data_IF_372709249966
#
_entry.id   IF_372709249966
#
_cell.length_a   1.000
_cell.length_b   1.000
_cell.length_c   1.000
_cell.angle_alpha   90.00
_cell.angle_beta   90.00
_cell.angle_gamma   90.00
#
_symmetry.space_group_name_H-M   'P 1'
#
loop_
_entity.id
_entity.type
_entity.pdbx_description
1 polymer ?
#
# COMPACT_ATOMS: atom_id res chain seq x y z
N UNK A 1 50.50 -15.01 9.40
CA UNK A 1 50.47 -14.05 9.86
C UNK A 1 50.04 -12.66 9.15
N UNK A 2 51.16 -12.76 8.26
CA UNK A 2 50.52 -10.93 7.59
C UNK A 2 49.55 -11.32 6.29
N UNK A 3 49.63 -12.51 5.99
CA UNK A 3 48.05 -12.54 4.72
C UNK A 3 46.50 -12.80 5.48
N UNK A 4 46.67 -13.40 6.86
CA UNK A 4 45.34 -12.96 7.49
C UNK A 4 45.18 -11.77 7.54
N UNK A 5 46.06 -10.85 8.52
CA UNK A 5 45.69 -9.29 8.67
C UNK A 5 45.50 -8.85 7.12
N UNK A 6 45.90 -9.09 6.49
CA UNK A 6 45.48 -8.48 4.85
C UNK A 6 43.83 -8.85 4.21
N UNK A 7 44.08 -9.74 4.44
CA UNK A 7 42.20 -10.56 4.32
C UNK A 7 41.01 -9.74 5.09
N UNK A 8 41.47 -9.81 6.40
CA UNK A 8 40.57 -9.05 7.94
C UNK A 8 40.31 -7.91 6.98
N UNK A 9 41.67 -7.08 6.52
CA UNK A 9 41.39 -5.55 6.65
C UNK A 9 41.15 -5.65 5.33
N UNK A 10 40.78 -6.19 3.96
CA UNK A 10 40.36 -5.96 2.92
C UNK A 10 38.39 -6.39 3.78
N UNK A 11 38.29 -7.69 4.02
CA UNK A 11 36.68 -7.38 4.55
C UNK A 11 36.68 -6.45 5.48
N UNK A 12 36.79 -5.71 6.33
CA UNK A 12 36.59 -4.84 6.96
C UNK A 12 35.93 -3.32 5.98
N UNK A 13 37.25 -3.44 4.99
CA UNK A 13 37.05 -1.91 3.92
C UNK A 13 35.54 -2.89 2.82
N UNK A 14 35.60 -3.50 2.98
CA UNK A 14 34.05 -4.15 2.22
C UNK A 14 33.06 -3.53 2.50
N UNK A 15 33.15 -3.92 4.16
CA UNK A 15 31.62 -4.07 4.99
C UNK A 15 31.98 -2.84 5.23
N UNK A 16 31.93 -1.50 5.33
CA UNK A 16 31.88 -0.44 5.05
C UNK A 16 30.90 0.48 4.39
N UNK A 17 31.11 0.02 3.04
CA UNK A 17 30.15 0.18 1.86
C UNK A 17 28.52 -0.18 1.28
N UNK A 18 28.36 -1.02 2.62
CA UNK A 18 27.31 -1.89 2.72
C UNK A 18 26.23 -0.66 3.62
N UNK A 19 25.36 -0.28 2.65
CA UNK A 19 23.98 0.59 3.23
C UNK A 19 22.66 0.57 3.10
N UNK A 20 22.01 -0.23 3.58
CA UNK A 20 20.73 -0.32 3.23
C UNK A 20 19.99 0.66 3.99
N UNK A 21 18.97 1.18 3.35
CA UNK A 21 18.60 2.24 3.71
C UNK A 21 17.15 1.88 4.40
N UNK A 22 16.69 1.68 5.52
CA UNK A 22 16.09 1.15 6.44
C UNK A 22 14.48 2.01 6.88
N UNK A 23 13.55 1.39 7.20
CA UNK A 23 12.16 2.18 7.62
C UNK A 23 11.15 2.10 6.77
N UNK A 24 9.67 2.60 7.26
CA UNK A 24 8.76 2.54 6.41
C UNK A 24 8.58 3.97 6.43
N UNK A 25 8.52 4.58 5.20
CA UNK A 25 8.38 6.15 5.17
C UNK A 25 7.08 6.69 4.65
N UNK A 26 6.16 7.30 6.14
CA UNK A 26 4.93 8.48 5.81
C UNK A 26 4.94 9.27 4.11
N UNK A 27 4.33 8.55 3.29
CA UNK A 27 3.61 9.66 2.02
C UNK A 27 4.03 10.43 2.27
N UNK A 28 3.56 11.46 3.04
CA UNK A 28 3.14 12.93 3.76
C UNK A 28 4.20 13.44 4.27
N UNK A 29 5.37 12.63 4.36
CA UNK A 29 6.64 13.39 5.35
C UNK A 29 7.47 13.24 3.88
N UNK A 30 7.23 12.34 3.02
CA UNK A 30 8.75 12.40 2.11
C UNK A 30 9.18 13.29 1.30
N UNK A 31 8.60 14.36 1.29
CA UNK A 31 9.51 15.61 0.89
C UNK A 31 10.28 16.14 2.28
N UNK A 32 10.21 15.65 3.14
CA UNK A 32 10.90 16.28 4.13
C UNK A 32 11.93 15.76 4.45
N UNK A 33 11.28 14.38 4.96
CA UNK A 33 12.43 12.97 5.15
C UNK A 33 13.48 12.63 4.20
N UNK A 34 13.07 12.15 3.11
CA UNK A 34 13.89 11.43 2.04
C UNK A 34 14.24 11.77 0.26
N UNK A 35 13.43 13.06 0.47
CA UNK A 35 13.44 13.67 -0.96
C UNK A 35 14.93 13.96 -1.51
N UNK A 36 15.54 14.27 -0.49
CA UNK A 36 17.10 14.32 -0.89
C UNK A 36 18.30 13.34 -0.90
N UNK A 37 17.65 12.16 -0.26
CA UNK A 37 18.42 10.94 -0.28
C UNK A 37 18.12 10.08 -1.75
N UNK A 38 16.41 10.04 -1.80
CA UNK A 38 16.08 9.72 -3.28
C UNK A 38 16.85 9.88 -4.47
N UNK A 39 17.04 11.37 -4.43
CA UNK A 39 17.69 12.28 -6.02
C UNK A 39 18.68 11.80 -5.75
N UNK A 40 19.53 12.10 -4.36
CA UNK A 40 21.29 11.58 -4.51
C UNK A 40 21.73 10.66 -5.48
N UNK A 41 20.87 9.58 -4.98
CA UNK A 41 20.40 8.00 -5.47
C UNK A 41 20.09 7.76 -6.97
N UNK A 42 19.84 8.70 -7.26
CA UNK A 42 19.45 9.38 -9.22
C UNK A 42 17.92 8.67 -8.87
N UNK A 43 16.62 9.26 -7.94
CA UNK A 43 15.47 8.98 -8.03
C UNK A 43 14.99 10.39 -8.71
N UNK A 44 14.39 10.63 -9.98
CA UNK A 44 13.96 11.32 -10.84
C UNK A 44 12.61 12.21 -10.36
N UNK A 45 11.59 11.16 -9.74
CA UNK A 45 10.66 11.45 -9.42
C UNK A 45 10.24 12.70 -8.05
N UNK A 46 9.57 13.84 -8.34
CA UNK A 46 9.58 14.86 -7.08
C UNK A 46 8.43 13.68 -5.86
N UNK A 47 8.29 13.84 -4.78
CA UNK A 47 7.86 13.96 -3.90
C UNK A 47 6.05 13.93 -4.24
N UNK A 48 5.76 15.36 -5.32
CA UNK A 48 4.49 15.53 -5.26
C UNK A 48 4.50 14.34 -6.09
N UNK A 49 5.44 13.70 -7.35
CA UNK A 49 4.59 12.64 -8.12
C UNK A 49 4.58 11.19 -7.64
N UNK A 50 5.03 11.30 -6.29
CA UNK A 50 4.73 9.89 -5.41
C UNK A 50 3.46 10.04 -4.41
N UNK A 51 3.31 11.57 -4.32
CA UNK A 51 1.97 11.49 -3.15
C UNK A 51 1.54 13.03 -3.62
N UNK A 52 0.87 13.43 -3.76
CA UNK A 52 0.00 14.51 -3.86
C UNK A 52 -1.59 14.10 -3.83
N UNK A 53 -1.92 15.07 -2.87
CA UNK A 53 -3.55 15.45 -2.58
C UNK A 53 -4.36 16.10 -3.21
N UNK A 54 -4.05 16.75 -3.72
CA UNK A 54 -4.81 17.53 -4.77
C UNK A 54 -4.38 17.24 -6.40
N UNK A 55 -3.25 16.31 -7.02
CA UNK A 55 -2.93 15.92 -7.93
C UNK A 55 -2.97 14.53 -8.48
N UNK A 56 -3.25 13.79 -9.31
CA UNK A 56 -2.61 12.84 -9.75
C UNK A 56 -1.23 12.40 -9.35
N UNK A 57 -0.80 11.18 -8.56
CA UNK A 57 0.60 10.98 -8.37
C UNK A 57 0.54 9.14 -8.33
N UNK A 58 1.66 8.96 -8.19
CA UNK A 58 1.71 7.38 -7.89
C UNK A 58 0.52 6.68 -6.93
N UNK A 59 0.58 7.36 -6.09
CA UNK A 59 -0.39 6.96 -5.13
C UNK A 59 -1.92 6.55 -5.47
N UNK A 60 -1.91 7.22 -6.43
CA UNK A 60 -3.41 7.14 -7.18
C UNK A 60 -3.59 5.18 -8.11
N UNK A 61 -1.88 4.64 -8.13
CA UNK A 61 -1.71 3.34 -8.79
C UNK A 61 -1.65 2.38 -8.11
N UNK A 62 -1.49 2.82 -6.64
CA UNK A 62 -1.39 1.63 -5.67
C UNK A 62 -2.38 1.77 -4.92
N UNK A 63 -3.11 0.59 -4.96
CA UNK A 63 -4.65 -0.24 -4.09
C UNK A 63 -4.12 -0.71 -2.97
N UNK A 64 -4.82 -1.07 -1.66
CA UNK A 64 -5.27 -2.21 -1.06
C UNK A 64 -5.94 -3.11 -1.75
N UNK A 65 -5.43 -4.44 -2.00
CA UNK A 65 -6.03 -5.28 -2.50
C UNK A 65 -6.81 -6.51 -1.57
N UNK A 66 -7.86 -6.76 -1.24
CA UNK A 66 -8.85 -8.04 -0.64
C UNK A 66 -8.20 -8.00 0.78
N UNK A 67 -8.16 -6.53 1.31
CA UNK A 67 -7.99 -6.57 2.80
C UNK A 67 -6.89 -6.95 3.31
N UNK A 68 -5.58 -6.82 2.45
CA UNK A 68 -3.94 -6.84 3.15
C UNK A 68 -3.04 -7.15 2.05
N UNK A 69 -3.24 -7.02 0.64
CA UNK A 69 -2.30 -7.34 0.03
C UNK A 69 -2.16 -6.14 -0.87
N UNK A 70 -1.27 -5.91 -1.63
CA UNK A 70 -1.06 -4.58 -2.11
C UNK A 70 -1.53 -5.00 -3.76
N UNK A 71 -2.25 -4.11 -5.15
CA UNK A 71 -2.36 -4.20 -6.29
C UNK A 71 -1.77 -2.91 -7.22
N UNK A 72 -1.15 -3.25 -8.07
CA UNK A 72 -1.11 -1.78 -8.58
C UNK A 72 -2.04 -1.93 -9.87
N UNK A 73 -2.05 -0.56 -10.10
CA UNK A 73 -3.26 -0.28 -11.45
C UNK A 73 -2.46 -0.06 -12.80
N UNK A 74 -2.43 -1.02 -13.65
CA UNK A 74 -1.36 -0.59 -14.94
C UNK A 74 -2.20 -0.06 -16.35
N UNK A 75 -3.37 0.28 -16.32
CA UNK A 75 -4.28 0.90 -17.37
C UNK A 75 -5.07 1.93 -16.72
N UNK A 76 -5.54 2.83 -17.89
CA UNK A 76 -6.74 3.80 -17.74
C UNK A 76 -8.01 2.72 -17.53
N UNK A 77 -8.38 1.57 -17.61
CA UNK A 77 -9.49 1.15 -18.09
C UNK A 77 -9.17 0.01 -16.57
N UNK A 78 -8.39 0.41 -15.54
CA UNK A 78 -8.75 -0.37 -14.36
C UNK A 78 -7.93 -1.90 -14.39
N UNK A 79 -7.13 -2.00 -15.50
CA UNK A 79 -6.76 -3.32 -15.43
C UNK A 79 -5.29 -3.50 -13.92
N UNK A 80 -5.41 -3.94 -12.97
CA UNK A 80 -4.79 -4.14 -12.09
C UNK A 80 -4.04 -5.68 -11.95
N UNK A 81 -2.74 -5.63 -11.26
CA UNK A 81 -2.08 -6.34 -11.18
C UNK A 81 -2.00 -6.76 -9.41
N UNK A 82 -1.64 -7.68 -9.14
CA UNK A 82 -1.32 -8.23 -7.88
C UNK A 82 -0.21 -9.64 -7.48
N UNK A 83 -0.07 -9.94 -6.47
CA UNK A 83 0.86 -11.30 -6.78
C UNK A 83 -0.21 -12.43 -6.07
N UNK A 84 0.59 -13.53 -6.82
CA UNK A 84 -0.40 -14.31 -6.90
C UNK A 84 -1.77 -15.48 -5.80
N UNK A 85 -0.67 -15.06 -4.63
CA UNK A 85 -1.31 -15.72 -3.82
C UNK A 85 -2.41 -14.85 -2.87
N UNK A 86 -2.34 -13.79 -3.29
CA UNK A 86 -3.36 -12.77 -2.78
C UNK A 86 -4.63 -12.73 -3.94
N UNK A 87 -4.44 -13.45 -4.71
CA UNK A 87 -6.19 -13.70 -5.87
C UNK A 87 -6.38 -15.41 -5.56
N UNK A 88 -5.32 -16.24 -4.64
CA UNK A 88 -5.28 -17.88 -5.03
C UNK A 88 -7.01 -18.25 -4.07
N UNK A 89 -7.34 -17.42 -2.97
CA UNK A 89 -8.44 -17.64 -2.53
C UNK A 89 -9.67 -17.96 -3.71
N UNK A 90 -9.54 -16.29 -4.26
CA UNK A 90 -10.15 -16.02 -4.90
C UNK A 90 -10.46 -16.98 -6.45
N UNK A 91 -9.28 -16.85 -7.11
CA UNK A 91 -9.17 -18.46 -8.11
C UNK A 91 -9.63 -19.40 -8.26
N UNK A 92 -9.40 -19.76 -6.68
CA UNK A 92 -9.71 -21.67 -6.24
C UNK A 92 -11.45 -21.01 -5.87
N UNK A 93 -12.20 -20.09 -5.76
CA UNK A 93 -13.49 -19.91 -5.32
C UNK A 93 -14.22 -20.10 -6.65
N UNK A 94 -13.86 -19.67 -7.99
CA UNK A 94 -13.84 -19.45 -9.03
C UNK A 94 -14.05 -21.00 -10.24
N UNK A 95 -13.17 -21.42 -9.50
CA UNK A 95 -12.63 -23.06 -9.98
C UNK A 95 -13.60 -23.50 -9.59
N UNK A 96 -13.83 -25.52 -10.76
CA UNK A 96 -14.70 -26.35 -10.65
C UNK A 96 -13.80 -27.37 -11.26
N UNK A 97 -14.37 -28.76 -10.79
CA UNK A 97 -13.65 -30.22 -11.46
C UNK A 97 -13.95 -29.66 -13.04
N UNK A 98 -14.92 -28.87 -13.84
CA UNK A 98 -14.52 -28.77 -15.02
C UNK A 98 -13.71 -27.77 -15.50
N UNK A 99 -13.66 -26.80 -14.83
CA UNK A 99 -12.48 -25.72 -15.24
C UNK A 99 -11.22 -25.06 -13.55
N UNK A 100 -10.71 -25.29 -13.72
CA UNK A 100 -9.80 -25.69 -12.82
C UNK A 100 -8.55 -24.42 -12.95
N UNK A 101 -9.03 -23.05 -13.01
CA UNK A 101 -8.56 -22.08 -13.06
C UNK A 101 -6.84 -22.07 -12.38
N UNK A 102 -6.94 -22.68 -11.26
CA UNK A 102 -5.52 -22.52 -10.76
C UNK A 102 -4.52 -23.28 -11.23
N UNK A 103 -4.72 -24.41 -11.90
CA UNK A 103 -4.05 -25.59 -12.94
C UNK A 103 -3.80 -25.33 -14.58
N UNK A 104 -5.17 -25.26 -15.13
CA UNK A 104 -5.21 -24.65 -15.88
C UNK A 104 -4.91 -23.37 -16.47
N UNK A 105 -4.97 -22.25 -16.01
CA UNK A 105 -4.65 -20.85 -15.89
C UNK A 105 -5.97 -20.00 -16.31
N UNK A 106 -5.76 -18.55 -16.79
CA UNK A 106 -7.18 -18.47 -17.73
C UNK A 106 -6.47 -16.97 -17.89
N UNK A 107 -7.46 -16.57 -18.89
CA UNK A 107 -7.22 -15.18 -20.01
C UNK A 107 -8.34 -15.00 -20.64
N UNK A 108 -9.33 -13.59 -20.23
CA UNK A 108 -10.40 -12.86 -20.39
C UNK A 108 -9.60 -12.37 -21.97
N UNK A 109 -9.84 -12.50 -23.08
CA UNK A 109 -9.41 -11.59 -24.13
C UNK A 109 -10.51 -10.64 -24.81
N UNK A 110 -11.62 -10.46 -23.68
CA UNK A 110 -12.48 -9.46 -23.81
C UNK A 110 -13.39 -9.13 -22.63
N UNK A 111 -13.92 -8.35 -22.15
CA UNK A 111 -14.49 -7.72 -20.83
C UNK A 111 -15.50 -8.94 -20.97
N UNK A 112 -16.23 -9.66 -21.37
CA UNK A 112 -17.18 -9.59 -21.39
C UNK A 112 -17.55 -11.57 -20.91
N UNK A 113 -15.68 -11.98 -21.16
CA UNK A 113 -14.91 -13.45 -20.47
C UNK A 113 -14.40 -13.34 -18.75
N UNK A 114 -14.51 -11.72 -18.36
CA UNK A 114 -14.14 -10.81 -17.38
C UNK A 114 -14.92 -11.90 -16.03
N UNK A 115 -14.35 -12.64 -15.26
CA UNK A 115 -14.96 -13.53 -14.23
C UNK A 115 -15.17 -12.61 -12.62
N UNK A 116 -16.86 -11.97 -12.88
CA UNK A 116 -16.63 -11.57 -11.19
C UNK A 116 -15.96 -12.46 -10.16
N UNK A 117 -15.72 -11.45 -8.94
CA UNK A 117 -15.31 -12.03 -8.17
C UNK A 117 -15.99 -11.51 -6.76
N UNK A 118 -17.27 -12.44 -6.28
CA UNK A 118 -18.19 -12.06 -5.23
C UNK A 118 -17.20 -11.42 -4.26
N UNK A 119 -17.53 -10.67 -3.34
CA UNK A 119 -16.85 -9.78 -2.25
C UNK A 119 -15.51 -9.43 -2.13
N UNK A 120 -14.84 -9.36 -2.98
CA UNK A 120 -13.53 -9.01 -3.28
C UNK A 120 -13.74 -7.02 -3.61
N UNK A 121 -12.83 -6.67 -3.06
CA UNK A 121 -12.89 -5.08 -2.99
C UNK A 121 -11.31 -5.03 -2.68
N UNK A 122 -11.12 -3.70 -3.89
CA UNK A 122 -10.11 -2.69 -3.51
C UNK A 122 -10.03 -1.40 -3.34
N UNK A 123 -9.60 -1.04 -2.31
CA UNK A 123 -9.42 0.57 -1.67
C UNK A 123 -8.15 0.95 -2.44
N UNK A 124 -8.83 2.28 -2.83
CA UNK A 124 -7.70 3.28 -3.51
C UNK A 124 -8.00 4.82 -1.97
N UNK A 125 -6.56 4.89 -2.18
CA UNK A 125 -5.99 5.55 -0.82
C UNK A 125 -6.27 7.31 -1.51
N UNK A 126 -7.41 8.27 -1.27
CA UNK A 126 -7.53 9.31 -1.45
C UNK A 126 -7.04 10.47 -0.50
N UNK A 127 -6.57 10.17 0.96
CA UNK A 127 -5.67 10.87 1.72
C UNK A 127 -6.06 10.20 3.06
N UNK A 128 -4.44 10.86 3.10
CA UNK A 128 -3.63 10.88 4.87
C UNK A 128 -4.18 11.67 5.38
N UNK A 129 -4.04 11.83 6.56
CA UNK A 129 -4.56 13.17 7.52
C UNK A 129 -3.97 12.99 8.87
N UNK A 130 -3.02 13.74 9.52
CA UNK A 130 -2.45 13.65 10.53
C UNK A 130 -3.49 13.92 11.73
N UNK A 131 -3.61 12.92 12.72
CA UNK A 131 -4.78 13.20 14.18
C UNK A 131 -3.71 13.08 14.74
N UNK A 132 -2.81 12.75 14.95
CA UNK A 132 -1.53 12.55 15.93
C UNK A 132 -1.94 13.47 17.48
N UNK A 133 -1.98 14.76 17.29
CA UNK A 133 -2.71 15.39 18.43
C UNK A 133 -3.61 15.53 18.61
N UNK A 134 -4.88 14.57 18.30
CA UNK A 134 -6.04 14.20 19.09
C UNK A 134 -5.92 12.69 19.89
N UNK A 135 -5.28 12.03 19.14
CA UNK A 135 -5.52 10.72 19.81
C UNK A 135 -3.93 10.68 21.08
N UNK A 136 -2.76 10.67 20.52
CA UNK A 136 -1.33 10.28 20.51
C UNK A 136 -1.41 10.83 22.60
N UNK A 137 -1.93 11.04 23.56
CA UNK A 137 -2.36 11.78 24.70
C UNK A 137 -3.33 10.16 25.63
N UNK A 138 -4.12 10.10 24.64
CA UNK A 138 -5.08 9.02 25.05
C UNK A 138 -4.85 7.61 25.43
N UNK A 139 -5.81 7.00 26.18
CA UNK A 139 -5.20 5.45 26.38
C UNK A 139 -6.43 4.71 26.59
N UNK A 140 -6.86 3.39 25.99
CA UNK A 140 -7.84 2.55 26.18
C UNK A 140 -9.25 3.07 25.47
N UNK A 141 -10.19 3.11 26.76
CA UNK A 141 -11.33 3.45 26.03
C UNK A 141 -11.94 4.96 25.65
N UNK A 142 -10.73 5.95 25.89
CA UNK A 142 -10.67 7.55 25.54
C UNK A 142 -10.37 7.26 24.18
N UNK A 143 -9.20 6.71 23.91
CA UNK A 143 -8.37 6.43 22.54
C UNK A 143 -9.84 5.99 21.57
N UNK A 144 -10.23 4.83 21.81
CA UNK A 144 -11.43 4.41 20.99
C UNK A 144 -12.00 5.18 20.74
N UNK A 145 -12.80 5.38 21.79
CA UNK A 145 -14.06 6.79 21.68
C UNK A 145 -13.79 7.73 20.79
N UNK A 146 -12.22 8.76 20.65
CA UNK A 146 -11.84 9.64 20.38
C UNK A 146 -11.91 8.98 19.26
N UNK A 147 -10.93 7.67 18.24
CA UNK A 147 -11.14 7.59 17.14
C UNK A 147 -12.28 6.81 16.38
N UNK A 148 -12.86 6.30 17.17
CA UNK A 148 -14.43 6.15 16.67
C UNK A 148 -15.13 7.73 15.99
N UNK A 149 -15.09 8.56 16.85
CA UNK A 149 -15.26 9.86 16.70
C UNK A 149 -14.74 10.49 15.61
N UNK A 150 -13.54 10.37 15.12
CA UNK A 150 -12.77 11.09 14.03
C UNK A 150 -13.47 10.20 12.73
N UNK A 151 -13.81 8.48 13.26
CA UNK A 151 -13.66 7.80 11.55
C UNK A 151 -15.29 8.34 11.50
N UNK A 152 -16.00 8.32 12.39
CA UNK A 152 -17.58 9.09 11.61
C UNK A 152 -17.09 10.52 10.94
N UNK A 153 -16.51 11.35 11.73
CA UNK A 153 -16.78 12.47 11.09
C UNK A 153 -15.85 12.87 9.95
N UNK A 154 -15.11 11.97 9.40
CA UNK A 154 -14.68 11.63 7.87
C UNK A 154 -15.28 11.40 7.40
N UNK A 155 -16.21 9.93 7.37
CA UNK A 155 -16.87 9.24 6.71
C UNK A 155 -17.84 10.23 6.22
N UNK A 156 -18.71 10.84 7.47
CA UNK A 156 -19.44 12.19 7.36
C UNK A 156 -19.70 12.94 5.94
N UNK A 157 -18.12 12.92 5.81
CA UNK A 157 -17.47 14.46 5.31
C UNK A 157 -16.67 13.97 3.53
N UNK A 158 -17.19 12.43 3.83
CA UNK A 158 -17.01 12.70 2.16
C UNK A 158 -17.00 10.67 1.90
N UNK A 159 -18.43 11.14 1.01
CA UNK A 159 -19.70 10.32 1.03
C UNK A 159 -18.91 9.02 -0.20
N UNK A 160 -19.39 8.15 -0.19
CA UNK A 160 -18.61 6.63 -0.64
C UNK A 160 -17.22 6.29 -0.45
N UNK A 161 -16.80 7.15 0.49
CA UNK A 161 -15.35 6.58 1.31
C UNK A 161 -15.81 5.77 2.47
N UNK A 162 -14.54 5.43 2.99
CA UNK A 162 -14.35 4.79 4.27
C UNK A 162 -13.08 4.97 4.89
N UNK A 163 -12.73 5.89 6.79
CA UNK A 163 -12.34 6.42 6.87
C UNK A 163 -11.55 5.42 7.67
N UNK A 164 -10.24 4.98 8.11
CA UNK A 164 -9.52 4.60 9.11
C UNK A 164 -8.66 4.96 10.09
N UNK A 165 -8.22 4.86 11.12
CA UNK A 165 -7.46 5.16 12.10
C UNK A 165 -6.20 4.15 11.70
N UNK A 166 -5.22 4.62 11.52
CA UNK A 166 -3.93 4.04 11.10
C UNK A 166 -2.69 4.45 12.21
N UNK A 167 -2.50 3.91 13.24
CA UNK A 167 -1.52 4.18 14.34
C UNK A 167 0.23 3.47 13.48
N UNK A 168 1.10 4.37 13.67
CA UNK A 168 2.86 4.10 13.25
C UNK A 168 3.97 4.36 14.37
N UNK A 169 4.75 3.94 14.33
CA UNK A 169 5.64 3.91 15.13
C UNK A 169 5.66 3.54 16.20
N UNK A 170 4.83 2.70 16.42
CA UNK A 170 4.63 1.92 17.94
C UNK A 170 3.79 2.97 18.66
N UNK A 171 3.11 3.56 17.89
CA UNK A 171 1.23 4.25 18.34
C UNK A 171 1.93 5.65 18.95
N UNK A 172 2.96 6.05 18.45
CA UNK A 172 3.50 7.63 18.35
C UNK A 172 3.44 8.29 17.02
N UNK A 173 2.58 7.92 16.45
CA UNK A 173 2.08 8.58 15.42
C UNK A 173 0.55 8.09 14.90
N UNK A 174 -0.90 9.12 14.81
CA UNK A 174 -1.73 8.11 14.02
C UNK A 174 -2.35 9.18 12.82
N UNK A 175 -2.80 8.40 11.87
CA UNK A 175 -3.23 9.10 10.49
C UNK A 175 -4.72 8.69 10.62
N UNK A 176 -5.72 9.13 10.08
CA UNK A 176 -6.46 9.11 9.35
C UNK A 176 -6.73 8.96 8.05
N UNK A 177 -6.77 7.54 7.18
CA UNK A 177 -6.70 7.12 6.05
C UNK A 177 -8.24 7.06 5.26
N UNK A 178 -8.20 7.74 4.26
CA UNK A 178 -9.48 7.89 3.47
C UNK A 178 -9.41 7.19 2.41
N UNK A 179 -10.44 6.04 2.15
CA UNK A 179 -9.87 5.08 0.83
C UNK A 179 -11.58 5.75 0.27
N UNK A 180 -11.48 5.33 -0.90
CA UNK A 180 -12.34 4.68 -1.63
C UNK A 180 -12.76 3.19 -1.94
N UNK A 181 -13.86 2.72 -2.22
CA UNK A 181 -13.95 1.43 -2.01
C UNK A 181 -14.80 0.93 -3.68
N UNK A 182 -13.90 0.12 -4.24
CA UNK A 182 -14.48 -0.68 -5.72
C UNK A 182 -15.06 -2.38 -5.30
N UNK A 183 -16.39 -2.51 -5.52
CA UNK A 183 -16.29 -3.95 -5.06
C UNK A 183 -16.49 -4.84 -6.93
N UNK A 184 -16.76 -3.81 -7.54
CA UNK A 184 -17.13 -5.08 -9.21
C UNK A 184 -15.48 -5.13 -9.15
N UNK A 185 -14.73 -6.04 -8.57
CA UNK A 185 -13.59 -6.58 -8.92
C UNK A 185 -13.88 -8.27 -9.57
N UNK A 186 -13.08 -8.59 -10.65
CA UNK A 186 -12.96 -9.21 -12.25
C UNK A 186 -11.69 -10.01 -11.91
N UNK A 187 -11.55 -11.35 -12.29
CA UNK A 187 -10.42 -12.41 -12.85
C UNK A 187 -10.20 -12.21 -14.29
N UNK A 188 -9.30 -11.82 -14.51
CA UNK A 188 -8.98 -11.33 -15.91
C UNK A 188 -7.61 -12.55 -16.28
N UNK A 189 -6.71 -13.09 -15.80
CA UNK A 189 -5.59 -13.81 -15.90
C UNK A 189 -4.92 -13.83 -14.75
#
# INVERSE_FOLDING_TARGET
MRKILCSLAALLVLATGARADEGMWLLPLLQKMNSKVMKDMGCKLSAKDIYDINNSSLKDAIVQFGGGCTGEVISDQGLLVTNHHCGYSSIQGLSSPEHNYLEDGYWAMDRTQELPVPGLSVLFMERMVDVTADLASLEGEALKAASDSLVRIFNEANPNCEAMIQPFYNENVYYVIVYKEYTDVRFVG
#
